data_IF_761887210208
#
_entry.id   IF_761887210208
#
_cell.length_a   1.000
_cell.length_b   1.000
_cell.length_c   1.000
_cell.angle_alpha   90.00
_cell.angle_beta   90.00
_cell.angle_gamma   90.00
#
_symmetry.space_group_name_H-M   'P 1'
#
loop_
_entity.id
_entity.type
_entity.pdbx_description
1 polymer ?
#
# COMPACT_ATOMS: atom_id res chain seq x y z
N UNK A 1 4.21 10.10 2.18
CA UNK A 1 5.03 9.82 3.09
C UNK A 1 5.13 10.45 4.30
N UNK A 2 3.64 11.35 4.40
CA UNK A 2 3.23 11.87 5.61
C UNK A 2 2.20 11.97 5.84
N UNK A 3 0.96 11.27 5.87
CA UNK A 3 -0.34 11.28 6.04
C UNK A 3 -0.70 10.13 6.57
N UNK A 4 -0.07 9.17 6.97
CA UNK A 4 -0.68 7.80 7.80
C UNK A 4 -0.23 8.01 9.12
N UNK A 5 0.29 9.02 9.95
CA UNK A 5 0.69 8.56 11.29
C UNK A 5 -0.58 9.30 12.13
N UNK A 6 -2.16 9.45 11.78
CA UNK A 6 -3.05 10.13 12.82
C UNK A 6 -4.33 9.43 13.41
N UNK A 7 -3.93 8.21 13.40
CA UNK A 7 -4.70 7.02 14.13
C UNK A 7 -4.39 6.23 14.83
N UNK A 8 -3.26 6.45 15.58
CA UNK A 8 -2.08 5.50 16.47
C UNK A 8 -2.58 6.16 17.82
N UNK A 9 -2.98 7.24 18.17
CA UNK A 9 -2.83 7.98 19.35
C UNK A 9 -4.49 7.90 20.18
N UNK A 10 -5.65 7.10 19.64
CA UNK A 10 -7.11 7.59 20.44
C UNK A 10 -7.28 6.35 21.23
N UNK A 11 -6.08 5.25 21.30
CA UNK A 11 -6.59 3.83 22.20
C UNK A 11 -5.92 3.84 23.39
N UNK A 12 -4.57 5.36 23.97
CA UNK A 12 -4.22 4.98 25.38
C UNK A 12 -4.78 5.77 26.41
N UNK A 13 -6.47 6.14 26.09
CA UNK A 13 -6.80 6.91 26.85
C UNK A 13 -8.20 5.87 27.74
N UNK A 14 -7.81 5.10 28.09
CA UNK A 14 -8.62 4.03 28.20
C UNK A 14 -8.21 3.18 29.52
N UNK A 15 -6.90 3.58 30.04
CA UNK A 15 -6.41 2.59 31.05
C UNK A 15 -6.91 3.48 32.73
N UNK A 16 -7.66 3.49 33.57
CA UNK A 16 -7.32 3.71 34.58
C UNK A 16 -5.94 3.69 35.42
N UNK A 17 -6.41 4.96 36.39
CA UNK A 17 -4.70 5.12 37.26
C UNK A 17 -4.40 3.65 38.22
N UNK A 18 -3.44 2.95 37.50
CA UNK A 18 -3.01 2.10 38.31
C UNK A 18 -2.63 2.14 39.56
N UNK A 19 -2.05 3.31 40.37
CA UNK A 19 -1.46 3.72 41.68
C UNK A 19 -2.42 3.75 42.90
N UNK A 20 -3.50 3.28 42.76
CA UNK A 20 -4.37 3.24 43.81
C UNK A 20 -4.00 1.34 44.10
N UNK A 21 -3.64 0.47 43.36
CA UNK A 21 -3.55 -0.37 43.58
C UNK A 21 -2.27 -1.13 44.54
N UNK A 22 -1.39 -0.68 44.30
CA UNK A 22 -0.02 -0.54 45.05
C UNK A 22 -0.23 -0.22 46.25
N UNK A 23 -0.85 0.27 47.01
CA UNK A 23 -1.30 0.76 48.07
C UNK A 23 -1.79 -0.46 49.12
N UNK A 24 -2.70 -1.65 48.52
CA UNK A 24 -3.10 -2.22 49.69
C UNK A 24 -2.11 -3.82 49.91
N UNK A 25 -1.31 -3.69 49.21
CA UNK A 25 -0.01 -4.72 49.29
C UNK A 25 1.08 -4.79 50.42
N UNK A 26 0.99 -3.58 51.63
CA UNK A 26 1.66 -3.01 52.41
C UNK A 26 1.35 -2.89 54.05
N UNK A 27 0.40 -4.58 54.21
CA UNK A 27 0.28 -4.57 55.62
C UNK A 27 -0.33 -6.14 55.87
N UNK A 28 0.39 -7.11 56.61
CA UNK A 28 -0.44 -7.92 57.13
C UNK A 28 -0.44 -9.45 56.49
N UNK A 29 0.77 -10.11 57.36
CA UNK A 29 0.24 -11.08 57.32
C UNK A 29 1.09 -12.41 56.62
N UNK A 30 2.24 -12.78 57.05
CA UNK A 30 3.33 -13.68 56.77
C UNK A 30 3.39 -15.23 56.82
N UNK A 31 2.25 -15.33 56.96
CA UNK A 31 1.88 -17.25 56.96
C UNK A 31 1.08 -17.37 56.29
N UNK A 32 0.25 -17.12 55.17
CA UNK A 32 -0.48 -17.64 54.34
C UNK A 32 0.16 -17.64 52.87
N UNK A 33 1.42 -17.47 52.48
CA UNK A 33 2.13 -17.17 51.43
C UNK A 33 2.64 -18.49 50.58
N UNK A 34 2.80 -19.84 51.40
CA UNK A 34 3.40 -20.79 50.36
C UNK A 34 1.93 -21.46 49.66
N UNK A 35 0.75 -21.36 49.76
CA UNK A 35 -0.59 -22.22 49.80
C UNK A 35 -0.98 -21.11 47.79
N UNK A 36 -1.09 -20.15 48.14
CA UNK A 36 -1.20 -19.52 46.96
C UNK A 36 -0.89 -19.09 45.95
N UNK A 37 0.79 -19.60 46.11
CA UNK A 37 2.02 -19.24 44.99
C UNK A 37 1.69 -20.60 44.30
N UNK A 38 1.36 -21.81 44.48
CA UNK A 38 1.28 -22.65 44.09
C UNK A 38 0.15 -22.69 43.05
N UNK A 39 -0.92 -22.21 43.33
CA UNK A 39 -2.14 -22.51 42.83
C UNK A 39 -1.95 -21.27 41.41
N UNK A 40 -1.39 -20.25 42.00
CA UNK A 40 -1.32 -19.14 40.86
C UNK A 40 -0.42 -19.91 39.73
N UNK A 41 0.96 -20.62 40.14
CA UNK A 41 1.99 -21.24 38.71
C UNK A 41 1.30 -22.28 38.47
N UNK A 42 0.41 -22.98 38.25
CA UNK A 42 -0.40 -24.05 37.88
C UNK A 42 -1.10 -23.43 36.91
N UNK A 43 -1.93 -22.18 36.84
CA UNK A 43 -2.95 -21.43 36.16
C UNK A 43 -2.40 -20.29 35.18
N UNK A 44 -1.39 -20.76 34.81
CA UNK A 44 -0.10 -19.95 33.97
C UNK A 44 0.02 -20.56 32.10
N UNK A 45 0.54 -21.59 32.34
CA UNK A 45 0.11 -22.71 30.87
C UNK A 45 -1.09 -22.45 29.60
N UNK A 46 -2.23 -21.89 30.38
CA UNK A 46 -3.62 -21.99 29.46
C UNK A 46 -3.65 -20.58 29.09
N UNK A 47 -2.88 -19.85 29.95
CA UNK A 47 -2.51 -18.43 28.78
C UNK A 47 -1.73 -17.83 28.13
N UNK A 48 -0.80 -18.79 27.80
CA UNK A 48 -0.19 -18.67 26.42
C UNK A 48 -0.13 -19.37 24.89
N UNK A 49 -1.03 -20.70 25.24
CA UNK A 49 -1.78 -21.06 24.48
C UNK A 49 -2.51 -19.87 23.23
N UNK A 50 -3.21 -19.58 24.06
CA UNK A 50 -4.42 -18.41 22.70
C UNK A 50 -3.25 -16.99 22.15
N UNK A 51 -2.63 -17.25 22.80
CA UNK A 51 -1.81 -16.09 21.90
C UNK A 51 -1.06 -16.21 21.31
N UNK A 52 -0.57 -16.99 20.58
CA UNK A 52 -0.02 -17.88 19.62
C UNK A 52 -0.64 -18.03 18.21
N UNK A 53 -2.34 -18.19 18.27
CA UNK A 53 -3.29 -18.19 17.12
C UNK A 53 -3.82 -16.95 17.32
N UNK A 54 -3.66 -15.80 17.78
CA UNK A 54 -3.85 -14.52 17.67
C UNK A 54 -2.67 -14.02 16.37
N UNK A 55 -1.44 -14.28 16.66
CA UNK A 55 -0.61 -13.85 15.63
C UNK A 55 -0.34 -14.13 14.62
N UNK A 56 -0.78 -15.15 14.19
CA UNK A 56 -1.18 -15.89 12.49
C UNK A 56 -2.40 -15.03 12.29
N UNK A 57 -3.28 -15.00 12.72
CA UNK A 57 -4.43 -14.78 12.14
C UNK A 57 -4.10 -13.06 11.61
N UNK A 58 -3.08 -12.26 11.91
CA UNK A 58 -3.04 -10.50 11.91
C UNK A 58 -2.16 -10.84 10.33
N UNK A 59 -1.23 -11.75 10.16
CA UNK A 59 -0.06 -11.74 9.18
C UNK A 59 -1.16 -12.40 7.77
N UNK A 60 -1.64 -13.30 7.89
CA UNK A 60 -2.95 -13.18 6.56
C UNK A 60 -3.44 -11.96 6.24
N UNK A 61 -3.94 -11.06 7.05
CA UNK A 61 -5.01 -10.27 6.61
C UNK A 61 -3.90 -9.02 6.33
N UNK A 62 -2.63 -9.19 6.71
CA UNK A 62 -1.87 -8.15 6.27
C UNK A 62 -1.47 -8.46 4.66
N UNK A 63 -1.58 -9.51 4.75
CA UNK A 63 -1.34 -9.88 2.52
C UNK A 63 -2.39 -9.98 1.77
N UNK A 64 -4.00 -9.85 2.15
CA UNK A 64 -4.80 -10.19 1.58
C UNK A 64 -4.83 -7.86 1.02
N UNK A 65 -4.42 -7.40 1.96
CA UNK A 65 -4.44 -5.71 1.92
C UNK A 65 -3.64 -5.22 0.35
N UNK A 66 -2.19 -5.84 0.79
CA UNK A 66 -1.00 -5.71 0.00
C UNK A 66 -1.46 -6.07 -1.49
N UNK A 67 -2.07 -7.05 -1.85
CA UNK A 67 -2.17 -7.95 -2.77
C UNK A 67 -3.27 -7.37 -3.64
N UNK A 68 -4.31 -6.56 -3.01
CA UNK A 68 -5.76 -5.86 -3.21
C UNK A 68 -5.64 -4.12 -3.73
N UNK A 69 -4.80 -4.07 -2.87
CA UNK A 69 -4.83 -2.72 -3.01
C UNK A 69 -4.42 -2.00 -4.80
N UNK A 70 -4.19 -3.16 -5.98
CA UNK A 70 -3.08 -2.80 -6.57
C UNK A 70 -3.84 -2.60 -8.30
N UNK A 71 -5.17 -3.38 -8.36
CA UNK A 71 -5.82 -3.38 -9.36
C UNK A 71 -6.90 -2.33 -9.17
N UNK A 72 -6.92 -1.01 -9.24
CA UNK A 72 -8.45 -0.66 -9.80
C UNK A 72 -8.52 -1.16 -11.51
N UNK A 73 -9.92 -1.35 -11.38
CA UNK A 73 -10.31 -1.63 -12.70
C UNK A 73 -9.55 -1.19 -13.84
N UNK A 74 -8.62 -2.16 -14.41
CA UNK A 74 -7.64 -1.33 -15.71
C UNK A 74 -8.61 -1.62 -16.99
N UNK A 75 -9.68 -0.78 -17.55
CA UNK A 75 -9.96 -1.48 -18.51
C UNK A 75 -9.67 -0.89 -20.19
N UNK A 76 -8.80 0.38 -19.57
CA UNK A 76 -7.53 0.74 -20.88
C UNK A 76 -6.64 0.66 -20.44
N UNK A 77 -5.75 1.21 -21.65
CA UNK A 77 -4.30 1.60 -21.82
C UNK A 77 -3.89 2.96 -20.76
N UNK A 78 -4.96 3.84 -20.84
CA UNK A 78 -4.57 5.34 -19.98
C UNK A 78 -5.01 4.97 -18.38
N UNK A 79 -5.82 3.92 -18.07
CA UNK A 79 -5.37 3.69 -16.68
C UNK A 79 -4.19 3.41 -15.88
N UNK A 80 -3.03 2.91 -16.54
CA UNK A 80 -1.85 2.45 -16.40
C UNK A 80 -1.63 3.46 -16.20
N UNK A 81 -1.09 3.71 -14.37
CA UNK A 81 -0.30 5.19 -14.60
C UNK A 81 1.39 4.75 -13.87
N UNK A 82 1.53 3.47 -14.04
CA UNK A 82 2.77 2.99 -13.49
C UNK A 82 3.87 2.40 -14.82
N UNK A 83 4.44 3.19 -15.22
CA UNK A 83 5.67 2.80 -16.42
C UNK A 83 5.76 0.94 -16.67
N UNK A 84 6.16 0.53 -15.50
CA UNK A 84 6.61 -1.20 -15.52
C UNK A 84 5.35 -1.83 -15.33
N UNK A 85 4.26 -1.65 -15.28
CA UNK A 85 2.92 -2.06 -15.46
C UNK A 85 2.75 -1.82 -16.55
N UNK A 86 2.72 -0.71 -17.43
CA UNK A 86 2.50 -0.36 -18.76
C UNK A 86 3.12 -1.35 -19.99
N UNK A 87 4.84 -1.70 -19.62
CA UNK A 87 5.37 -2.35 -20.33
C UNK A 87 4.93 -3.92 -19.94
N UNK A 88 4.32 -4.73 -18.62
CA UNK A 88 3.91 -5.57 -18.88
C UNK A 88 1.75 -5.66 -18.33
N UNK A 89 1.57 -4.76 -19.55
CA UNK A 89 -0.15 -4.44 -19.67
C UNK A 89 -0.81 -5.61 -20.57
N UNK A 90 0.14 -5.88 -21.59
CA UNK A 90 -0.50 -7.75 -21.98
C UNK A 90 -0.77 -8.50 -21.11
N UNK A 91 0.34 -8.81 -20.30
CA UNK A 91 0.69 -9.88 -19.60
C UNK A 91 -0.45 -10.01 -18.57
N UNK A 92 -0.18 -8.32 -17.80
CA UNK A 92 -1.16 -8.22 -16.57
C UNK A 92 -2.85 -7.99 -17.10
N UNK A 93 -2.79 -7.43 -18.12
CA UNK A 93 -4.25 -6.87 -17.95
C UNK A 93 -4.81 -7.41 -19.27
N UNK A 94 -4.01 -8.03 -20.40
CA UNK A 94 -4.52 -8.32 -21.36
C UNK A 94 -4.40 -7.46 -22.43
N UNK A 95 -4.19 -6.32 -22.51
CA UNK A 95 -4.39 -4.86 -23.28
C UNK A 95 -3.19 -4.82 -23.94
N UNK A 96 -3.20 -4.58 -25.62
CA UNK A 96 -2.36 -4.19 -26.21
C UNK A 96 -1.70 -2.62 -26.05
N UNK A 97 -1.03 -2.43 -25.61
CA UNK A 97 -1.01 -0.76 -25.45
C UNK A 97 0.14 -0.32 -26.35
N UNK A 98 0.49 0.65 -26.99
CA UNK A 98 1.04 1.51 -27.53
C UNK A 98 3.19 1.23 -27.01
N UNK A 99 2.58 1.81 -25.57
CA UNK A 99 3.74 2.23 -25.05
C UNK A 99 3.55 3.07 -24.08
N UNK A 100 5.03 3.48 -23.24
CA UNK A 100 4.72 4.67 -21.88
C UNK A 100 4.86 5.79 -22.55
N UNK A 101 3.76 6.92 -22.19
CA UNK A 101 3.43 8.12 -22.80
C UNK A 101 4.19 9.47 -21.88
N UNK A 102 5.03 8.76 -20.48
CA UNK A 102 5.50 9.66 -19.80
C UNK A 102 4.55 9.58 -18.34
N UNK A 103 3.48 9.65 -18.60
CA UNK A 103 2.07 9.79 -17.23
C UNK A 103 1.30 8.32 -17.68
N UNK A 104 0.98 8.23 -18.08
CA UNK A 104 0.44 6.72 -18.66
C UNK A 104 0.37 5.84 -19.85
N UNK A 105 0.19 4.91 -19.71
CA UNK A 105 0.02 4.06 -21.11
C UNK A 105 -0.59 4.33 -21.99
N UNK A 106 -0.12 4.43 -23.51
CA UNK A 106 -0.16 4.93 -24.57
C UNK A 106 -1.64 4.16 -25.21
N UNK A 107 -2.69 4.12 -26.01
CA UNK A 107 -3.36 3.20 -26.89
C UNK A 107 -2.47 3.51 -28.16
N UNK A 108 -2.86 1.81 -28.43
CA UNK A 108 -2.45 1.78 -30.46
C UNK A 108 -3.02 2.63 -31.10
N UNK A 109 -3.97 2.92 -30.92
CA UNK A 109 -4.74 4.09 -31.64
C UNK A 109 -5.64 5.14 -31.00
N UNK A 110 -5.65 6.23 -31.77
CA UNK A 110 -6.79 7.77 -30.87
C UNK A 110 -5.87 8.27 -30.16
N UNK A 111 -4.65 7.86 -29.77
CA UNK A 111 -3.71 8.66 -29.09
C UNK A 111 -3.05 10.03 -29.58
N UNK A 112 -2.85 10.94 -28.93
CA UNK A 112 -2.27 12.66 -29.39
C UNK A 112 -0.76 12.20 -28.79
N UNK A 113 -0.43 13.59 -30.08
CA UNK A 113 0.96 13.98 -29.43
C UNK A 113 1.03 14.76 -28.44
N UNK A 114 -0.20 15.42 -27.55
CA UNK A 114 -0.37 15.99 -26.46
C UNK A 114 -0.06 14.97 -25.38
N UNK A 115 -0.59 13.88 -25.68
CA UNK A 115 -0.68 12.58 -24.41
C UNK A 115 0.72 12.10 -24.14
N UNK A 116 2.22 12.86 -24.87
CA UNK A 116 3.45 12.24 -24.69
C UNK A 116 3.91 13.48 -23.91
N UNK A 117 4.39 13.47 -22.54
CA UNK A 117 4.55 14.23 -21.23
C UNK A 117 5.95 14.27 -21.11
N UNK A 118 6.58 13.52 -21.99
CA UNK A 118 8.08 13.33 -21.62
C UNK A 118 8.47 13.70 -23.15
N UNK A 119 9.76 15.04 -23.24
CA UNK A 119 10.43 15.52 -24.32
C UNK A 119 11.14 14.14 -25.60
N UNK A 120 11.83 13.42 -24.14
CA UNK A 120 12.66 12.32 -24.98
C UNK A 120 11.32 11.13 -25.28
N UNK A 121 10.21 11.09 -24.80
CA UNK A 121 9.11 10.35 -25.79
C UNK A 121 8.74 10.67 -27.14
N UNK A 122 8.37 12.35 -26.90
CA UNK A 122 7.67 12.85 -27.91
C UNK A 122 9.14 12.60 -29.22
N UNK A 123 9.90 13.64 -29.11
CA UNK A 123 10.99 13.38 -30.05
C UNK A 123 11.53 11.70 -30.63
N UNK A 124 11.16 10.94 -30.27
CA UNK A 124 11.50 9.35 -30.70
C UNK A 124 10.28 9.12 -30.78
N UNK A 125 8.98 9.27 -30.81
CA UNK A 125 7.67 8.87 -30.92
C UNK A 125 7.20 7.78 -31.54
N UNK A 126 7.87 8.38 -33.19
CA UNK A 126 7.70 6.57 -33.82
C UNK A 126 8.24 5.62 -33.19
N UNK A 127 9.47 5.58 -32.70
CA UNK A 127 10.25 4.39 -32.11
C UNK A 127 9.24 3.68 -30.81
N UNK A 128 9.30 4.91 -30.41
CA UNK A 128 8.21 4.33 -28.84
C UNK A 128 7.19 3.90 -28.37
N UNK A 129 5.99 4.37 -29.46
CA UNK A 129 4.73 4.51 -29.04
C UNK A 129 4.40 4.43 -30.77
N UNK A 130 4.90 4.46 -31.76
CA UNK A 130 4.36 4.25 -33.24
C UNK A 130 4.05 5.42 -33.50
N UNK A 131 3.50 6.26 -33.27
CA UNK A 131 3.29 7.28 -34.03
C UNK A 131 4.20 8.50 -34.36
N UNK A 132 3.74 9.95 -35.41
CA UNK A 132 4.64 10.65 -35.82
C UNK A 132 3.98 12.07 -34.90
N UNK A 133 5.18 12.39 -34.55
CA UNK A 133 4.61 13.86 -33.68
C UNK A 133 5.86 15.17 -34.23
N UNK A 134 5.83 15.99 -34.26
CA UNK A 134 6.62 17.26 -35.12
C UNK A 134 7.61 17.67 -33.76
N UNK A 135 7.47 17.34 -32.64
CA UNK A 135 7.81 17.75 -31.65
C UNK A 135 7.70 18.27 -30.25
N UNK A 136 8.78 18.81 -29.88
CA UNK A 136 8.68 19.24 -28.40
C UNK A 136 8.75 20.55 -28.50
N UNK A 137 7.77 21.82 -27.96
CA UNK A 137 7.43 23.19 -28.52
C UNK A 137 6.80 23.65 -26.59
N UNK A 138 7.15 24.97 -26.21
CA UNK A 138 6.41 25.04 -25.22
C UNK A 138 6.13 24.07 -23.83
N UNK A 139 6.60 23.19 -24.02
CA UNK A 139 6.83 22.41 -22.26
C UNK A 139 5.43 21.00 -23.00
N UNK A 140 5.21 21.21 -23.82
CA UNK A 140 4.19 20.18 -24.66
C UNK A 140 4.90 19.31 -26.11
N UNK A 141 4.13 18.39 -26.23
CA UNK A 141 4.48 17.69 -27.59
C UNK A 141 3.54 18.06 -28.57
N UNK A 142 3.59 18.42 -29.86
CA UNK A 142 3.20 18.84 -31.01
C UNK A 142 2.78 17.54 -31.73
N UNK A 143 1.44 18.09 -32.37
CA UNK A 143 0.92 17.52 -33.42
C UNK A 143 1.66 17.34 -34.88
N UNK A 144 1.41 16.64 -35.86
CA UNK A 144 1.92 17.05 -37.54
C UNK A 144 0.34 18.01 -37.81
N UNK A 145 -0.22 18.72 -37.21
CA UNK A 145 -1.49 19.05 -37.77
C UNK A 145 -1.35 20.80 -36.91
N UNK A 146 -0.45 20.88 -35.86
CA UNK A 146 -0.96 22.37 -34.96
C UNK A 146 0.24 22.91 -35.43
N UNK A 147 -0.16 24.66 -35.78
CA UNK A 147 0.83 25.52 -36.43
C UNK A 147 0.77 26.83 -35.96
#
# INVERSE_FOLDING_TARGET
>A
WAQARSRVDSVLHCLPPLRSLLRLLAEGERMAFMSRAVLFLLALPAAAAWAAELLDAAALVQQRLTTEEGTRDVGKCEDIRELTRCQKSKKTYGLDCAGWGGSWCVPPMGAKCSDLTLPTICTNSQERVGMTCKGWEDDECMGPDED
#
